data_IF_393670093150
#
_entry.id   IF_393670093150
#
_cell.length_a   1.000
_cell.length_b   1.000
_cell.length_c   1.000
_cell.angle_alpha   90.00
_cell.angle_beta   90.00
_cell.angle_gamma   90.00
#
_symmetry.space_group_name_H-M   'P 1'
#
loop_
_entity.id
_entity.type
_entity.pdbx_description
1 polymer ?
#
# COMPACT_ATOMS: atom_id res chain seq x y z
N UNK A 1 12.99 -9.54 -16.79
CA UNK A 1 12.05 -10.68 -17.41
C UNK A 1 13.05 -11.00 -18.77
N UNK A 2 12.90 -12.47 -18.77
CA UNK A 2 13.58 -13.54 -19.67
C UNK A 2 13.29 -13.00 -21.52
N UNK A 3 13.13 -11.99 -21.67
CA UNK A 3 13.38 -11.80 -22.85
C UNK A 3 12.47 -9.97 -23.37
N UNK A 4 12.63 -9.54 -24.55
CA UNK A 4 12.59 -7.95 -24.92
C UNK A 4 11.53 -8.90 -26.22
N UNK A 5 9.87 -8.74 -26.24
CA UNK A 5 9.34 -8.93 -26.92
C UNK A 5 8.40 -7.29 -27.86
N UNK A 6 8.21 -6.93 -28.91
CA UNK A 6 8.05 -5.79 -29.71
C UNK A 6 6.27 -5.95 -28.85
N UNK A 7 5.47 -4.95 -28.32
CA UNK A 7 4.15 -4.71 -28.34
C UNK A 7 3.49 -5.35 -29.28
N UNK A 8 3.77 -5.32 -30.03
CA UNK A 8 3.50 -5.58 -31.81
C UNK A 8 2.63 -6.60 -31.88
N UNK A 9 3.83 -7.90 -31.49
CA UNK A 9 4.30 -9.35 -31.42
C UNK A 9 3.53 -10.30 -30.33
N UNK A 10 3.51 -9.68 -29.40
CA UNK A 10 2.79 -9.79 -27.76
C UNK A 10 1.17 -10.16 -28.70
N UNK A 11 0.61 -11.39 -28.40
CA UNK A 11 -0.55 -12.36 -29.32
C UNK A 11 -1.04 -12.54 -27.48
N UNK A 12 -1.06 -11.95 -26.62
CA UNK A 12 -1.43 -12.03 -25.23
C UNK A 12 -2.20 -10.68 -24.48
N UNK A 13 -3.59 -10.85 -23.86
CA UNK A 13 -3.68 -9.54 -23.72
C UNK A 13 -2.95 -8.44 -22.31
N UNK A 14 -1.89 -7.84 -22.98
CA UNK A 14 -1.44 -7.05 -22.48
C UNK A 14 -1.64 -5.43 -22.21
N UNK A 15 -2.27 -5.12 -20.98
CA UNK A 15 -2.64 -3.38 -20.76
C UNK A 15 -1.29 -3.12 -20.10
N UNK A 16 -1.05 -1.47 -19.98
CA UNK A 16 0.07 -0.55 -19.88
C UNK A 16 -0.75 0.63 -19.21
N UNK A 17 0.08 1.21 -18.09
CA UNK A 17 -0.52 1.86 -17.58
C UNK A 17 1.09 3.02 -17.76
N UNK A 18 0.85 4.20 -18.19
CA UNK A 18 1.96 5.06 -18.50
C UNK A 18 2.15 5.73 -17.27
N UNK A 19 3.47 6.62 -16.97
CA UNK A 19 3.87 7.69 -16.30
C UNK A 19 2.86 8.86 -16.48
N UNK A 20 2.22 9.07 -17.37
CA UNK A 20 1.38 10.49 -17.50
C UNK A 20 0.00 10.34 -16.72
N UNK A 21 -0.25 8.92 -16.68
CA UNK A 21 -1.50 8.61 -15.72
C UNK A 21 -1.65 8.44 -14.37
N UNK A 22 -0.43 8.67 -14.01
CA UNK A 22 -0.03 8.52 -12.62
C UNK A 22 0.18 9.58 -11.77
N UNK A 23 0.70 10.61 -13.20
CA UNK A 23 1.22 11.92 -12.17
C UNK A 23 -0.06 12.96 -12.12
N UNK A 24 0.24 13.95 -10.88
CA UNK A 24 -0.86 14.76 -11.04
C UNK A 24 -2.48 14.33 -9.70
N UNK A 25 -1.81 13.02 -9.79
CA UNK A 25 -2.69 12.46 -8.91
C UNK A 25 -2.44 12.74 -7.49
N UNK A 26 -3.39 12.86 -6.41
CA UNK A 26 -2.80 12.88 -4.42
C UNK A 26 -3.38 11.75 -4.01
N UNK A 27 -2.10 10.70 -4.45
CA UNK A 27 -2.13 9.12 -4.64
C UNK A 27 -1.15 9.18 -3.22
N UNK A 28 -1.63 7.98 -2.61
CA UNK A 28 -0.48 7.41 -1.49
C UNK A 28 0.41 6.07 -1.84
N UNK A 29 0.13 5.65 -3.14
CA UNK A 29 0.89 5.19 -3.33
C UNK A 29 0.21 4.18 -4.74
N UNK A 30 1.17 3.38 -5.88
CA UNK A 30 0.32 3.14 -6.94
C UNK A 30 -1.02 2.66 -7.37
N UNK A 31 -1.24 1.56 -6.31
CA UNK A 31 -2.42 0.75 -6.81
C UNK A 31 -3.24 1.93 -7.04
N UNK A 32 -3.57 2.81 -6.09
CA UNK A 32 -4.60 3.46 -6.27
C UNK A 32 -4.48 4.53 -7.55
N UNK A 33 -3.25 4.59 -8.10
CA UNK A 33 -3.52 5.16 -9.14
C UNK A 33 -3.71 4.64 -10.30
N UNK A 34 -3.44 3.21 -10.00
CA UNK A 34 -3.75 2.15 -11.21
C UNK A 34 -5.75 1.85 -11.22
N UNK A 35 -6.41 2.41 -10.06
CA UNK A 35 -7.80 1.81 -10.18
C UNK A 35 -8.52 2.68 -10.86
N UNK A 36 -9.41 1.97 -11.64
CA UNK A 36 -10.26 2.13 -13.18
C UNK A 36 -9.18 2.51 -14.29
N UNK A 37 -8.22 2.64 -14.37
CA UNK A 37 -7.44 2.43 -15.81
C UNK A 37 -7.48 1.54 -16.09
N UNK A 38 -7.46 0.64 -16.18
CA UNK A 38 -7.67 -1.11 -16.85
C UNK A 38 -8.29 -1.74 -16.63
N UNK A 39 -8.91 -2.45 -17.67
CA UNK A 39 -9.88 -3.03 -17.92
C UNK A 39 -9.64 -4.60 -17.68
N UNK A 40 -10.15 -5.05 -16.33
CA UNK A 40 -10.30 -6.50 -15.61
C UNK A 40 -9.11 -6.61 -14.79
N UNK A 41 -8.62 -4.94 -14.02
CA UNK A 41 -7.90 -5.21 -13.12
C UNK A 41 -8.68 -4.39 -12.14
N UNK A 42 -9.02 -5.20 -10.99
CA UNK A 42 -10.01 -4.80 -9.93
C UNK A 42 -9.02 -4.59 -8.46
N UNK A 43 -9.49 -3.16 -8.29
CA UNK A 43 -8.17 -2.79 -7.21
C UNK A 43 -9.17 -2.32 -5.89
N UNK A 44 -9.17 -3.25 -4.64
CA UNK A 44 -10.03 -2.80 -3.25
C UNK A 44 -9.17 -2.48 -2.40
N UNK A 45 -9.73 -1.48 -1.54
CA UNK A 45 -9.01 -0.35 -0.51
C UNK A 45 -9.72 -1.33 0.77
N UNK A 46 -9.74 -1.84 1.33
CA UNK A 46 -9.82 -2.97 2.82
C UNK A 46 -9.59 -2.21 3.93
N UNK A 47 -9.34 -1.24 4.10
CA UNK A 47 -9.18 -0.35 5.19
C UNK A 47 -8.44 1.14 4.57
N UNK A 48 -9.76 1.96 5.64
CA UNK A 48 -9.06 3.38 5.30
C UNK A 48 -7.91 4.20 6.28
N UNK A 49 -7.33 2.66 7.28
CA UNK A 49 -6.27 2.90 7.59
C UNK A 49 -4.55 3.50 6.95
N UNK A 50 -4.19 4.93 7.40
CA UNK A 50 -3.16 5.30 7.07
C UNK A 50 -1.83 3.91 6.38
N UNK A 51 -1.23 4.18 4.94
CA UNK A 51 -0.40 2.96 4.84
C UNK A 51 -1.01 1.77 4.67
N UNK A 52 -2.62 1.51 4.44
CA UNK A 52 -3.04 0.29 3.97
C UNK A 52 -2.80 -0.02 2.58
N UNK A 53 -2.41 -1.21 2.41
CA UNK A 53 -2.17 -1.40 0.65
C UNK A 53 -3.68 -2.13 0.20
N UNK A 54 -4.29 -1.50 -0.67
CA UNK A 54 -5.20 -2.01 -1.44
C UNK A 54 -4.98 -3.24 -1.74
N UNK A 55 -5.62 -4.45 -1.98
CA UNK A 55 -5.58 -5.88 -2.77
C UNK A 55 -6.00 -5.46 -4.04
N UNK A 56 -4.75 -6.11 -5.19
CA UNK A 56 -5.09 -6.17 -6.33
C UNK A 56 -5.39 -7.55 -7.11
N UNK A 57 -6.49 -7.42 -8.03
CA UNK A 57 -7.13 -9.09 -8.91
C UNK A 57 -7.16 -8.68 -10.16
N UNK A 58 -6.54 -9.60 -10.68
CA UNK A 58 -6.52 -9.56 -12.22
C UNK A 58 -7.46 -10.52 -12.73
N UNK A 59 -8.88 -10.15 -13.42
CA UNK A 59 -9.94 -11.34 -13.62
C UNK A 59 -10.37 -11.66 -12.94
N UNK A 60 -10.70 -10.90 -11.51
CA UNK A 60 -11.79 -11.54 -10.44
C UNK A 60 -10.83 -12.03 -9.38
N UNK A 61 -11.41 -13.34 -8.56
CA UNK A 61 -11.13 -14.50 -7.47
C UNK A 61 -10.68 -15.55 -8.67
N UNK A 62 -9.69 -15.92 -8.19
CA UNK A 62 -9.93 -17.34 -9.02
C UNK A 62 -9.48 -18.23 -8.07
N UNK A 63 -9.41 -18.62 -6.79
CA UNK A 63 -9.02 -19.12 -5.80
C UNK A 63 -9.56 -18.76 -4.37
N UNK A 64 -9.56 -19.55 -3.62
CA UNK A 64 -10.10 -19.15 -1.93
C UNK A 64 -8.65 -18.63 -1.80
N UNK A 65 -7.77 -19.05 -1.67
CA UNK A 65 -6.52 -18.67 -1.20
C UNK A 65 -6.04 -17.13 -1.20
N UNK A 66 -4.67 -16.94 -1.56
CA UNK A 66 -4.20 -15.94 -2.20
C UNK A 66 -4.28 -15.46 -3.93
N UNK A 67 -5.23 -14.87 -4.29
CA UNK A 67 -5.35 -14.15 -5.57
C UNK A 67 -4.59 -12.77 -6.03
N UNK A 68 -3.67 -12.82 -5.51
CA UNK A 68 -2.33 -11.47 -5.63
C UNK A 68 -1.59 -12.00 -6.78
N UNK A 69 -1.44 -10.95 -7.79
CA UNK A 69 -0.77 -11.06 -9.52
C UNK A 69 1.00 -10.99 -8.40
N UNK A 70 1.98 -11.53 -9.38
CA UNK A 70 2.99 -11.76 -8.78
C UNK A 70 3.54 -10.33 -9.62
N UNK A 71 4.28 -9.60 -8.74
CA UNK A 71 4.60 -8.10 -8.94
C UNK A 71 6.12 -8.42 -9.24
N UNK A 72 6.77 -7.90 -10.41
CA UNK A 72 8.37 -7.74 -10.80
C UNK A 72 8.56 -6.58 -11.24
N UNK A 73 9.57 -6.18 -10.38
CA UNK A 73 9.86 -4.69 -10.52
C UNK A 73 11.39 -4.49 -10.95
N UNK A 74 11.60 -3.77 -12.14
CA UNK A 74 13.16 -4.10 -12.48
C UNK A 74 13.26 -5.36 -13.35
N UNK A 75 12.90 -7.10 -13.29
CA UNK A 75 13.15 -7.94 -13.16
C UNK A 75 13.40 -8.71 -11.79
N UNK A 76 13.03 -8.04 -11.02
CA UNK A 76 13.05 -9.02 -9.42
C UNK A 76 11.93 -8.64 -8.78
N UNK A 77 11.17 -9.72 -8.16
CA UNK A 77 9.92 -10.03 -7.29
C UNK A 77 9.64 -9.04 -6.17
N UNK A 78 9.06 -8.02 -5.99
CA UNK A 78 8.95 -7.10 -5.29
C UNK A 78 7.34 -6.54 -5.10
N UNK A 79 7.55 -5.03 -4.24
CA UNK A 79 6.19 -4.66 -3.32
C UNK A 79 5.50 -3.59 -4.47
N UNK A 80 4.48 -3.39 -4.84
CA UNK A 80 3.86 -2.24 -5.23
C UNK A 80 4.00 -1.20 -4.47
N UNK A 81 3.74 -1.67 -3.14
CA UNK A 81 3.19 -0.73 -2.15
C UNK A 81 4.41 0.01 -1.43
N UNK A 82 5.53 -0.14 -1.97
CA UNK A 82 6.91 0.10 -1.60
C UNK A 82 7.78 0.94 -2.56
N UNK A 83 6.68 1.30 -3.69
CA UNK A 83 7.24 2.01 -4.79
C UNK A 83 7.10 3.58 -4.95
N UNK A 84 7.87 4.42 -4.78
CA UNK A 84 7.35 5.74 -5.23
C UNK A 84 6.43 5.90 -6.84
N UNK A 85 5.41 5.93 -6.84
CA UNK A 85 4.89 6.77 -8.16
C UNK A 85 5.93 7.11 -9.24
N UNK A 86 6.56 8.45 -8.42
CA UNK A 86 7.44 9.57 -9.72
C UNK A 86 8.32 8.43 -9.91
N UNK A 87 9.09 7.24 -9.38
CA UNK A 87 9.88 6.40 -9.71
C UNK A 87 9.91 5.55 -11.50
N UNK A 88 8.23 5.34 -11.39
CA UNK A 88 7.90 4.40 -12.44
C UNK A 88 7.23 5.50 -13.64
N UNK A 89 8.25 4.78 -14.71
CA UNK A 89 8.38 4.85 -16.21
C UNK A 89 7.28 3.78 -16.82
N UNK A 90 6.76 2.54 -16.37
CA UNK A 90 5.59 1.96 -17.30
C UNK A 90 4.89 0.54 -16.16
N UNK A 91 3.74 0.45 -16.30
CA UNK A 91 3.48 -0.46 -15.41
C UNK A 91 2.46 -1.44 -16.86
N UNK A 92 3.08 -2.94 -16.97
CA UNK A 92 2.24 -3.52 -17.99
C UNK A 92 1.88 -4.73 -16.90
N UNK A 93 0.57 -5.23 -17.27
CA UNK A 93 -0.51 -5.80 -16.59
C UNK A 93 -0.39 -7.39 -17.42
N UNK A 94 0.04 -8.67 -17.20
CA UNK A 94 0.12 -9.96 -18.14
C UNK A 94 -1.00 -10.39 -17.70
N UNK A 95 -2.24 -10.56 -18.27
CA UNK A 95 -3.50 -11.31 -17.85
C UNK A 95 -3.41 -12.96 -18.39
N UNK A 96 -2.88 -13.28 -19.44
CA UNK A 96 -2.78 -14.34 -19.95
C UNK A 96 -2.22 -15.34 -20.07
N UNK A 97 -1.98 -16.66 -20.02
CA UNK A 97 -1.03 -17.91 -19.32
C UNK A 97 0.05 -17.42 -20.53
N UNK A 98 -0.42 -17.53 -21.97
CA UNK A 98 0.83 -17.61 -22.56
C UNK A 98 1.88 -16.45 -22.96
N UNK A 99 1.54 -14.80 -21.90
CA UNK A 99 1.86 -13.79 -21.42
C UNK A 99 2.88 -14.24 -20.34
N UNK A 100 2.08 -15.14 -19.07
CA UNK A 100 2.68 -15.26 -18.12
C UNK A 100 3.64 -16.59 -17.50
N UNK A 101 3.89 -17.43 -18.82
CA UNK A 101 4.11 -18.96 -18.75
C UNK A 101 5.37 -18.35 -18.72
N UNK A 102 6.45 -17.65 -18.96
CA UNK A 102 8.03 -17.22 -18.42
C UNK A 102 8.24 -17.28 -16.96
N UNK A 103 6.95 -17.24 -16.14
CA UNK A 103 6.87 -16.56 -14.73
C UNK A 103 6.78 -18.23 -13.89
N UNK A 104 6.33 -19.34 -14.90
CA UNK A 104 5.79 -20.74 -14.09
C UNK A 104 4.41 -20.50 -13.40
N UNK A 105 4.18 -21.44 -12.51
CA UNK A 105 2.97 -21.42 -11.68
C UNK A 105 2.56 -20.42 -10.51
N UNK A 106 3.67 -19.58 -10.37
CA UNK A 106 4.18 -18.37 -9.52
C UNK A 106 2.55 -17.45 -10.12
N UNK A 107 2.76 -17.46 -11.28
CA UNK A 107 1.79 -16.39 -12.18
C UNK A 107 0.12 -16.55 -12.74
N UNK A 108 0.04 -17.66 -12.11
CA UNK A 108 -1.24 -18.32 -12.00
C UNK A 108 -2.16 -17.29 -11.85
N UNK A 109 -2.40 -16.17 -11.34
CA UNK A 109 -3.11 -15.31 -10.75
C UNK A 109 -2.90 -13.72 -11.79
N UNK A 110 -2.12 -14.26 -12.33
CA UNK A 110 -1.37 -13.04 -13.31
C UNK A 110 -0.15 -11.97 -13.21
N UNK A 111 0.50 -11.44 -13.56
CA UNK A 111 1.63 -10.83 -13.64
C UNK A 111 1.93 -9.22 -14.22
N UNK A 112 2.09 -8.66 -12.69
CA UNK A 112 2.36 -7.39 -13.03
C UNK A 112 3.67 -6.98 -12.95
N UNK A 113 4.42 -5.97 -14.14
CA UNK A 113 5.75 -5.89 -14.08
C UNK A 113 6.18 -4.26 -14.43
N UNK A 114 6.41 -4.04 -13.56
CA UNK A 114 7.19 -2.73 -13.31
C UNK A 114 8.39 -1.87 -13.71
N UNK A 115 8.10 -1.50 -14.87
CA UNK A 115 9.41 -0.68 -15.31
C UNK A 115 10.06 0.58 -14.46
N UNK A 116 11.23 0.61 -13.96
CA UNK A 116 11.42 2.27 -13.30
C UNK A 116 12.10 3.04 -14.14
N UNK A 117 11.94 4.63 -14.38
CA UNK A 117 12.65 5.48 -14.77
C UNK A 117 14.32 5.10 -14.75
N UNK A 118 15.01 5.13 -15.93
CA UNK A 118 16.25 4.99 -16.19
C UNK A 118 16.51 6.15 -16.46
N UNK A 119 18.29 6.40 -15.98
CA UNK A 119 19.03 7.44 -16.38
C UNK A 119 19.06 7.67 -18.04
N UNK A 120 19.41 9.08 -18.43
CA UNK A 120 19.16 8.98 -20.43
C UNK A 120 20.61 9.82 -20.24
N UNK A 121 21.28 9.36 -21.48
CA UNK A 121 22.19 10.53 -22.03
C UNK A 121 21.96 12.05 -21.90
N UNK A 122 22.66 13.05 -21.75
CA UNK A 122 22.22 14.57 -21.90
C UNK A 122 22.66 15.12 -20.34
N UNK A 123 22.46 16.81 -20.64
CA UNK A 123 22.44 17.33 -19.08
C UNK A 123 22.58 16.62 -17.98
N UNK A 124 22.57 17.10 -16.52
CA UNK A 124 21.83 16.91 -15.60
C UNK A 124 20.55 17.49 -15.29
N UNK A 125 19.72 17.11 -15.22
CA UNK A 125 17.99 17.36 -15.04
C UNK A 125 17.59 17.00 -13.48
N UNK A 126 17.15 17.82 -13.25
CA UNK A 126 16.82 17.79 -11.71
C UNK A 126 15.57 18.04 -11.68
N UNK A 127 14.24 17.03 -11.10
CA UNK A 127 13.34 17.64 -10.92
C UNK A 127 12.67 17.31 -9.28
N UNK A 128 11.74 18.53 -9.01
CA UNK A 128 11.13 18.43 -7.38
C UNK A 128 9.78 18.65 -7.41
N UNK A 129 9.13 17.40 -7.04
CA UNK A 129 7.23 17.31 -6.80
C UNK A 129 7.06 17.43 -5.76
N UNK A 130 5.85 18.10 -6.01
CA UNK A 130 5.64 18.43 -4.10
C UNK A 130 3.94 18.47 -4.45
N UNK A 131 3.23 17.71 -3.17
CA UNK A 131 1.81 17.59 -3.03
C UNK A 131 1.60 18.00 -1.88
N UNK A 132 0.31 18.33 -1.79
CA UNK A 132 -0.45 18.26 -0.44
C UNK A 132 -1.74 18.50 -0.18
N UNK A 133 -2.45 17.26 0.02
CA UNK A 133 -3.76 17.27 0.69
C UNK A 133 -4.50 16.96 1.70
N UNK A 134 -5.86 16.91 1.80
CA UNK A 134 -6.61 17.49 3.06
C UNK A 134 -7.57 16.00 2.95
N UNK A 135 -7.12 14.95 3.50
CA UNK A 135 -8.19 13.85 3.54
C UNK A 135 -9.48 13.81 4.56
N UNK A 136 -10.33 13.48 4.07
CA UNK A 136 -11.87 13.43 5.27
C UNK A 136 -12.43 12.32 4.78
N UNK A 137 -13.11 11.66 5.48
CA UNK A 137 -14.08 10.33 5.17
C UNK A 137 -14.92 10.99 4.00
N UNK A 138 -15.48 10.33 3.75
CA UNK A 138 -16.70 10.54 2.35
C UNK A 138 -18.16 10.44 2.69
N UNK A 139 -18.21 9.33 3.70
CA UNK A 139 -19.71 9.39 4.26
C UNK A 139 -19.57 8.20 5.34
N UNK A 140 -20.26 9.24 6.48
CA UNK A 140 -20.30 9.04 8.20
C UNK A 140 -21.04 8.25 7.90
N UNK A 141 -21.93 7.18 8.45
CA UNK A 141 -23.00 6.74 9.40
C UNK A 141 -24.46 8.12 10.12
N UNK A 142 -25.25 8.42 9.47
CA UNK A 142 -26.17 9.09 9.98
C UNK A 142 -27.07 8.28 11.54
N UNK A 143 -27.00 8.42 12.57
CA UNK A 143 -27.36 8.36 13.80
C UNK A 143 -28.68 9.35 14.08
N UNK A 144 -29.38 8.39 14.51
CA UNK A 144 -30.96 9.02 15.00
C UNK A 144 -30.54 10.21 15.95
N UNK A 145 -30.94 11.41 15.91
CA UNK A 145 -30.70 12.08 17.34
C UNK A 145 -31.40 11.79 18.51
N UNK A 146 -30.65 11.97 19.60
CA UNK A 146 -31.22 11.48 20.96
C UNK A 146 -32.93 11.32 21.43
N UNK A 147 -33.38 12.31 20.90
CA UNK A 147 -35.04 12.84 20.79
C UNK A 147 -35.51 11.47 20.66
N UNK A 148 -35.40 11.30 19.00
CA UNK A 148 -35.76 10.69 17.87
C UNK A 148 -35.84 9.33 18.42
N UNK A 149 -34.12 8.83 18.97
CA UNK A 149 -34.46 7.60 19.55
C UNK A 149 -34.74 6.86 20.58
N UNK A 150 -35.31 8.13 22.17
CA UNK A 150 -35.91 7.94 22.78
C UNK A 150 -37.27 7.67 22.93
N UNK A 151 -37.61 8.32 21.59
CA UNK A 151 -39.19 7.83 21.10
C UNK A 151 -39.39 6.64 20.23
N UNK A 152 -38.39 6.34 19.75
CA UNK A 152 -38.16 4.94 19.34
C UNK A 152 -37.95 3.95 19.86
N UNK A 153 -37.22 4.09 21.00
CA UNK A 153 -37.01 3.15 21.86
C UNK A 153 -38.54 2.68 22.77
N UNK A 154 -38.85 4.13 23.01
CA UNK A 154 -40.53 4.02 23.97
C UNK A 154 -41.39 3.08 23.17
N UNK A 155 -41.54 3.20 21.74
CA UNK A 155 -42.40 2.66 20.58
C UNK A 155 -42.16 1.28 21.03
N UNK A 156 -40.95 0.49 20.84
CA UNK A 156 -40.58 -0.57 20.55
C UNK A 156 -40.88 -1.16 21.80
N UNK A 157 -40.28 -0.80 23.31
CA UNK A 157 -40.50 -0.42 24.68
C UNK A 157 -42.39 -1.34 24.18
N UNK A 158 -43.51 -0.21 24.08
CA UNK A 158 -44.44 -0.51 24.22
C UNK A 158 -45.11 -1.78 23.51
N UNK A 159 -45.06 -1.69 22.21
CA UNK A 159 -45.13 -2.99 21.09
C UNK A 159 -44.77 -4.01 21.56
N UNK A 160 -43.63 -4.48 22.74
CA UNK A 160 -43.31 -5.49 23.57
C UNK A 160 -43.84 -5.61 25.08
N UNK A 161 -44.38 -5.13 24.85
CA UNK A 161 -45.81 -5.30 26.03
C UNK A 161 -44.66 -4.68 27.48
N UNK A 162 -43.64 -3.99 27.36
CA UNK A 162 -43.04 -3.36 28.51
C UNK A 162 -43.21 -1.49 28.47
N UNK A 163 -43.46 -1.03 29.51
CA UNK A 163 -43.06 0.00 29.95
C UNK A 163 -42.36 1.03 29.03
N UNK A 164 -42.71 2.44 28.90
CA UNK A 164 -41.73 3.14 28.61
C UNK A 164 -40.73 3.74 29.40
N UNK A 165 -39.20 3.70 28.65
CA UNK A 165 -38.55 4.19 29.56
C UNK A 165 -37.93 5.32 29.84
N UNK A 166 -38.15 6.40 28.56
CA UNK A 166 -38.47 7.71 28.78
C UNK A 166 -39.89 8.48 28.86
N UNK A 167 -39.38 9.71 29.76
CA UNK A 167 -40.30 10.22 30.10
C UNK A 167 -40.88 11.34 29.07
N UNK A 168 -41.48 12.44 29.07
CA UNK A 168 -41.84 12.90 27.99
C UNK A 168 -41.19 14.30 27.96
N UNK A 169 -40.73 14.78 29.60
CA UNK A 169 -39.81 15.87 30.33
C UNK A 169 -38.40 15.43 29.46
N UNK A 170 -37.98 14.01 29.66
CA UNK A 170 -36.73 13.77 29.35
C UNK A 170 -36.55 13.75 27.74
N UNK A 171 -37.38 13.39 26.85
CA UNK A 171 -37.35 13.54 25.66
C UNK A 171 -37.70 15.01 24.92
N UNK A 172 -37.99 15.58 25.95
CA UNK A 172 -38.30 17.49 25.78
C UNK A 172 -37.02 17.92 26.27
N UNK A 173 -36.11 17.20 27.28
CA UNK A 173 -34.82 18.13 27.56
C UNK A 173 -34.12 17.22 26.03
N UNK A 174 -33.86 16.37 26.01
CA UNK A 174 -32.88 15.83 24.49
C UNK A 174 -32.87 16.69 23.41
N UNK A 175 -34.59 17.24 23.34
CA UNK A 175 -34.49 17.90 21.90
C UNK A 175 -34.32 19.54 22.10
N UNK A 176 -34.24 20.13 23.85
CA UNK A 176 -33.68 21.37 24.14
C UNK A 176 -32.28 21.16 24.12
N UNK A 177 -31.39 20.89 23.97
CA UNK A 177 -30.06 20.41 24.46
C UNK A 177 -29.25 19.94 24.92
N UNK A 178 -29.64 18.95 25.22
CA UNK A 178 -29.47 17.39 25.80
C UNK A 178 -28.66 16.81 25.11
N UNK A 179 -27.95 15.66 25.56
CA UNK A 179 -26.76 15.14 25.12
C UNK A 179 -27.38 14.14 24.08
N UNK A 180 -26.72 14.80 22.46
CA UNK A 180 -26.99 14.47 21.40
C UNK A 180 -25.72 14.15 20.22
N UNK A 181 -25.21 12.63 20.34
CA UNK A 181 -23.88 12.67 20.38
C UNK A 181 -23.92 11.56 19.41
N UNK A 182 -23.03 11.72 17.80
CA UNK A 182 -22.59 10.84 16.90
C UNK A 182 -20.98 10.10 17.34
N UNK A 183 -21.48 9.30 18.01
CA UNK A 183 -20.04 8.31 18.71
C UNK A 183 -19.23 8.08 17.39
N UNK A 184 -19.65 7.71 16.38
CA UNK A 184 -18.81 7.05 15.14
C UNK A 184 -18.16 8.56 14.50
N UNK A 185 -18.65 9.71 14.46
CA UNK A 185 -18.38 10.84 13.87
C UNK A 185 -16.78 11.47 14.89
N UNK A 186 -17.40 11.06 16.21
CA UNK A 186 -16.03 11.70 17.03
C UNK A 186 -15.08 10.66 16.99
N UNK A 187 -14.98 9.98 16.34
CA UNK A 187 -13.46 9.26 16.37
C UNK A 187 -12.55 9.71 15.50
N UNK A 188 -13.01 10.08 14.39
CA UNK A 188 -12.61 11.08 13.01
C UNK A 188 -12.06 12.35 13.55
N UNK A 189 -11.16 12.43 12.77
CA UNK A 189 -10.33 14.04 12.76
C UNK A 189 -11.14 14.50 11.54
N UNK A 190 -11.60 15.86 11.50
CA UNK A 190 -12.58 16.39 10.54
C UNK A 190 -10.95 16.48 9.48
N UNK A 191 -10.12 16.98 9.71
CA UNK A 191 -9.14 17.13 8.46
C UNK A 191 -8.09 16.62 8.69
N UNK A 192 -7.49 15.15 7.83
CA UNK A 192 -6.16 14.85 8.27
C UNK A 192 -5.24 15.21 6.70
N UNK A 193 -4.66 15.92 7.01
CA UNK A 193 -3.09 16.20 6.05
C UNK A 193 -2.40 15.25 5.60
N UNK A 194 -2.07 15.42 4.40
CA UNK A 194 -0.91 14.33 3.75
C UNK A 194 -0.21 15.23 2.90
N UNK A 195 1.42 15.09 2.81
CA UNK A 195 2.25 15.67 1.91
C UNK A 195 2.90 14.54 1.19
N UNK A 196 3.60 15.24 0.25
CA UNK A 196 4.56 13.92 -0.45
C UNK A 196 5.76 15.12 -1.10
N UNK A 197 7.02 14.91 -0.86
CA UNK A 197 8.19 15.37 -1.45
C UNK A 197 9.06 14.10 -2.23
N UNK A 198 9.41 14.46 -3.70
CA UNK A 198 10.32 14.06 -4.85
C UNK A 198 11.13 14.63 -5.79
N UNK A 199 12.41 14.06 -4.93
CA UNK A 199 13.71 14.99 -5.39
C UNK A 199 14.08 13.97 -6.55
N UNK A 200 14.05 13.83 -7.66
CA UNK A 200 15.05 13.22 -8.50
C UNK A 200 15.99 13.87 -9.63
N UNK A 201 17.11 13.22 -10.01
CA UNK A 201 18.26 13.91 -10.52
C UNK A 201 18.04 12.30 -11.78
N UNK A 202 18.71 13.27 -13.22
CA UNK A 202 18.48 12.14 -14.27
C UNK A 202 20.22 13.19 -14.95
N UNK A 203 20.83 12.00 -15.42
CA UNK A 203 21.86 12.71 -16.28
C UNK A 203 23.11 11.56 -16.90
N UNK A 204 23.87 11.59 -18.11
CA UNK A 204 24.94 10.93 -18.23
C UNK A 204 25.47 11.33 -19.42
N UNK A 205 25.93 10.35 -20.21
CA UNK A 205 26.49 10.77 -21.15
C UNK A 205 26.18 9.47 -22.43
N UNK A 206 27.25 9.05 -23.39
CA UNK A 206 26.93 7.85 -24.44
C UNK A 206 27.12 7.01 -23.42
N UNK A 207 29.02 6.56 -22.61
CA UNK A 207 28.97 5.88 -22.14
C UNK A 207 28.58 5.11 -20.25
N UNK A 208 28.20 6.50 -19.93
CA UNK A 208 27.30 6.48 -18.67
C UNK A 208 25.66 7.35 -18.41
N UNK A 209 25.00 6.62 -17.69
CA UNK A 209 23.35 7.27 -17.17
C UNK A 209 23.42 6.90 -16.29
N UNK A 210 22.68 7.80 -15.49
CA UNK A 210 22.20 7.64 -14.39
C UNK A 210 20.95 8.36 -14.17
N UNK A 211 20.39 7.38 -13.21
CA UNK A 211 18.96 8.31 -12.25
C UNK A 211 18.90 7.95 -11.02
N UNK A 212 18.58 8.76 -10.36
CA UNK A 212 18.95 8.93 -8.71
C UNK A 212 17.04 9.68 -8.04
N UNK A 213 16.27 9.21 -7.15
CA UNK A 213 15.63 10.18 -6.53
C UNK A 213 15.63 9.48 -4.96
N UNK A 214 14.91 10.93 -4.37
CA UNK A 214 14.68 10.49 -3.16
C UNK A 214 12.88 10.94 -2.84
N UNK A 215 12.63 10.54 -1.84
CA UNK A 215 10.47 10.42 -1.68
C UNK A 215 10.70 10.34 -0.40
N UNK A 216 9.59 11.44 0.12
CA UNK A 216 8.89 11.17 1.25
C UNK A 216 7.65 11.35 1.11
N UNK A 217 7.05 10.55 1.80
CA UNK A 217 5.50 11.25 2.13
C UNK A 217 5.17 11.03 3.71
N UNK A 218 4.49 11.61 4.04
CA UNK A 218 3.58 11.96 5.61
C UNK A 218 2.08 12.04 5.33
N UNK A 219 1.37 11.03 5.92
CA UNK A 219 0.05 11.11 5.49
C UNK A 219 -0.90 10.52 7.56
N UNK A 220 -1.64 11.58 7.69
CA UNK A 220 -1.77 11.66 9.13
C UNK A 220 -3.32 10.59 8.90
N UNK A 221 -3.06 9.96 10.33
CA UNK A 221 -4.84 9.57 10.33
C UNK A 221 -6.51 10.49 10.35
N UNK A 222 -6.73 9.65 9.53
CA UNK A 222 -8.65 10.42 9.76
C UNK A 222 -9.07 9.89 11.43
N UNK A 223 -8.84 8.66 12.25
CA UNK A 223 -8.73 8.72 13.69
C UNK A 223 -7.96 9.86 14.55
N UNK A 224 -8.99 9.97 15.52
CA UNK A 224 -8.37 11.04 16.55
C UNK A 224 -7.15 10.05 17.04
N UNK A 225 -6.32 10.26 17.92
CA UNK A 225 -5.49 9.54 18.70
C UNK A 225 -4.21 10.04 18.63
N UNK A 226 -3.11 9.88 19.60
CA UNK A 226 -1.28 10.66 19.39
C UNK A 226 -1.00 10.50 18.30
N UNK A 227 -0.47 11.07 17.39
CA UNK A 227 0.50 11.28 15.87
C UNK A 227 0.37 9.57 15.45
N UNK A 228 -0.69 9.11 15.00
CA UNK A 228 -1.26 7.96 14.32
C UNK A 228 -1.15 8.48 12.81
N UNK A 229 -1.04 7.81 12.01
CA UNK A 229 -0.23 8.30 10.78
C UNK A 229 0.68 6.85 9.85
N UNK A 230 0.96 7.54 8.60
CA UNK A 230 2.28 6.54 7.85
C UNK A 230 3.27 7.56 7.09
N UNK A 231 4.24 7.11 7.22
CA UNK A 231 5.84 7.68 6.57
C UNK A 231 6.51 6.83 6.13
N UNK A 232 6.43 6.97 4.94
CA UNK A 232 7.29 6.71 3.47
C UNK A 232 8.72 7.07 3.09
N UNK A 233 9.98 6.83 3.24
CA UNK A 233 11.08 6.81 2.96
C UNK A 233 11.02 6.21 1.69
N UNK A 234 11.41 6.89 0.57
CA UNK A 234 11.98 6.34 -0.58
C UNK A 234 13.69 6.77 -1.45
N UNK A 235 14.51 5.39 -1.78
CA UNK A 235 15.37 5.61 -2.20
C UNK A 235 15.58 4.63 -3.61
N UNK A 236 16.11 5.45 -4.55
CA UNK A 236 16.29 4.54 -5.69
C UNK A 236 18.05 5.34 -6.31
N UNK A 237 18.41 4.48 -7.05
CA UNK A 237 19.33 4.57 -8.00
C UNK A 237 19.62 3.33 -8.82
N UNK A 238 19.66 3.87 -10.16
CA UNK A 238 19.57 3.53 -11.50
C UNK A 238 20.82 3.82 -11.84
N UNK A 239 21.44 3.07 -12.51
CA UNK A 239 22.94 3.42 -13.43
C UNK A 239 23.44 2.27 -14.52
N UNK A 240 23.34 2.92 -15.79
CA UNK A 240 24.26 2.19 -16.61
C UNK A 240 25.07 2.43 -17.22
N UNK A 241 25.87 1.32 -17.11
CA UNK A 241 27.67 1.62 -17.76
C UNK A 241 28.03 1.26 -19.12
N UNK A 242 28.04 1.80 -20.39
CA UNK A 242 28.64 1.09 -21.11
C UNK A 242 30.17 0.92 -20.94
N UNK A 243 30.92 0.09 -20.56
CA UNK A 243 31.96 -0.27 -20.03
C UNK A 243 33.00 -0.31 -21.75
N UNK A 244 32.64 -0.96 -22.80
CA UNK A 244 33.42 -0.88 -23.48
C UNK A 244 31.80 -0.88 -24.94
N UNK A 245 32.13 -0.99 -26.28
CA UNK A 245 30.83 -0.59 -27.28
C UNK A 245 30.06 -2.25 -27.40
N UNK A 246 30.72 -2.96 -26.82
CA UNK A 246 29.84 -4.64 -26.30
C UNK A 246 29.67 -4.63 -25.01
N UNK A 247 30.00 -4.80 -24.24
CA UNK A 247 29.82 -5.03 -22.87
C UNK A 247 29.07 -3.52 -21.99
N UNK A 248 28.08 -3.90 -21.47
CA UNK A 248 26.94 -2.97 -20.85
C UNK A 248 27.07 -3.64 -19.25
N UNK A 249 26.90 -3.16 -18.51
CA UNK A 249 27.03 -3.36 -16.39
C UNK A 249 25.60 -2.12 -15.91
N UNK A 250 24.45 -2.51 -15.96
CA UNK A 250 23.21 -1.93 -15.28
C UNK A 250 23.32 -2.22 -13.70
N UNK A 251 22.84 -1.05 -12.96
CA UNK A 251 22.90 -1.42 -11.74
C UNK A 251 21.24 -0.39 -11.27
N UNK A 252 20.74 -1.42 -10.43
CA UNK A 252 19.32 -0.79 -9.99
C UNK A 252 19.30 -1.30 -8.51
N UNK A 253 19.08 -0.27 -7.92
CA UNK A 253 18.64 -0.38 -6.03
C UNK A 253 17.74 0.81 -5.85
N UNK A 254 16.86 -0.16 -4.75
CA UNK A 254 15.68 0.58 -4.36
C UNK A 254 15.76 0.51 -2.82
N UNK A 255 15.75 1.38 -2.07
CA UNK A 255 15.03 1.34 -0.21
C UNK A 255 13.93 2.16 -0.17
N UNK A 256 13.08 1.24 0.69
CA UNK A 256 11.66 1.48 1.24
C UNK A 256 11.35 1.53 2.61
N UNK A 257 11.19 2.79 3.29
CA UNK A 257 10.78 2.38 4.40
C UNK A 257 9.61 2.94 4.73
N UNK A 258 8.39 2.28 5.58
CA UNK A 258 7.28 2.49 5.58
C UNK A 258 7.01 2.19 7.36
N UNK A 259 6.73 3.31 8.05
CA UNK A 259 6.58 3.40 9.13
C UNK A 259 4.87 4.05 10.00
N UNK A 260 4.03 3.04 10.12
CA UNK A 260 2.61 3.11 10.20
C UNK A 260 2.76 2.80 11.78
N UNK A 261 1.94 3.86 12.24
CA UNK A 261 1.57 4.12 13.85
C UNK A 261 0.02 4.36 13.77
N UNK A 262 -0.24 3.47 14.35
CA UNK A 262 -1.90 3.31 14.54
C UNK A 262 -2.22 2.57 16.33
N UNK A 263 -3.26 3.04 15.91
CA UNK A 263 -3.93 2.83 17.94
C UNK A 263 -3.49 0.97 18.16
N UNK A 264 -3.57 0.71 19.38
CA UNK A 264 -3.55 -0.96 19.73
C UNK A 264 -4.92 -1.77 19.57
N UNK A 265 -5.73 -1.05 19.29
CA UNK A 265 -7.03 -1.85 19.73
C UNK A 265 -7.73 -2.08 17.76
N UNK A 266 -7.63 -3.15 17.36
CA UNK A 266 -8.90 -2.99 16.23
C UNK A 266 -10.03 -1.98 15.19
N UNK A 267 -9.59 -1.99 14.80
CA UNK A 267 -10.80 -0.60 14.28
C UNK A 267 -11.96 -0.97 14.13
N UNK A 268 -12.26 -2.20 13.56
CA UNK A 268 -13.63 -2.53 13.33
C UNK A 268 -14.09 -2.62 14.61
N UNK A 269 -13.22 -2.63 15.74
CA UNK A 269 -14.17 -3.50 16.89
C UNK A 269 -14.86 -1.68 17.57
N UNK A 270 -13.94 -0.96 16.85
CA UNK A 270 -13.72 0.62 17.65
C UNK A 270 -14.84 1.30 16.73
N UNK A 271 -14.81 1.05 16.02
CA UNK A 271 -16.06 1.55 14.99
C UNK A 271 -17.59 0.96 15.39
N UNK A 272 -17.53 -0.52 15.58
CA UNK A 272 -18.97 -1.30 16.05
C UNK A 272 -19.10 -0.73 17.57
N UNK A 273 -18.39 -1.02 18.30
CA UNK A 273 -18.67 -0.33 19.11
C UNK A 273 -19.24 1.51 19.32
N UNK A 274 -19.02 2.12 18.81
CA UNK A 274 -19.14 3.74 18.31
C UNK A 274 -20.74 3.47 17.73
N UNK A 275 -21.01 2.36 16.67
CA UNK A 275 -22.17 2.40 16.41
C UNK A 275 -23.61 2.02 17.26
N UNK A 276 -22.80 1.09 18.06
CA UNK A 276 -23.84 0.55 19.03
C UNK A 276 -24.17 1.63 20.10
N UNK A 277 -23.69 2.87 20.52
CA UNK A 277 -23.50 3.85 21.42
C UNK A 277 -25.23 4.35 20.92
N UNK A 278 -25.47 4.63 21.84
CA UNK A 278 -27.51 5.44 21.70
C UNK A 278 -26.80 6.91 22.05
N UNK A 279 -27.14 7.62 21.48
CA UNK A 279 -26.89 9.14 21.04
C UNK A 279 -26.84 10.13 22.14
N UNK A 280 -28.04 9.70 23.72
CA UNK A 280 -28.59 10.28 24.71
C UNK A 280 -26.59 9.75 25.61
N UNK A 281 -25.98 9.57 25.60
CA UNK A 281 -24.86 9.54 26.57
C UNK A 281 -23.13 10.49 26.05
N UNK A 282 -23.56 11.19 26.85
CA UNK A 282 -22.48 11.98 26.14
C UNK A 282 -20.89 11.09 26.01
N UNK A 283 -19.94 11.64 25.96
CA UNK A 283 -18.82 10.51 25.39
C UNK A 283 -17.87 10.51 26.92
N UNK A 284 -17.79 11.72 27.56
CA UNK A 284 -17.09 12.16 28.86
C UNK A 284 -18.23 12.57 29.88
N UNK A 285 -18.09 12.05 30.72
CA UNK A 285 -18.97 12.99 32.20
C UNK A 285 -18.35 14.31 32.32
N UNK A 286 -19.09 14.72 33.37
CA UNK A 286 -18.70 16.37 33.81
C UNK A 286 -17.55 16.34 34.29
N UNK A 287 -17.21 15.77 35.11
CA UNK A 287 -15.13 15.38 35.94
C UNK A 287 -14.25 15.28 34.60
N UNK A 288 -14.75 14.91 33.33
CA UNK A 288 -13.69 15.17 32.29
C UNK A 288 -13.64 13.48 31.80
N UNK A 289 -14.25 12.86 33.25
CA UNK A 289 -13.79 10.93 32.92
C UNK A 289 -14.45 10.38 31.16
N UNK A 290 -13.65 9.27 30.98
CA UNK A 290 -14.72 8.75 29.84
C UNK A 290 -16.18 8.16 30.50
N UNK A 291 -17.07 8.54 29.61
CA UNK A 291 -18.38 7.42 30.11
C UNK A 291 -18.46 6.42 29.36
N UNK A 292 -19.03 5.78 30.58
CA UNK A 292 -19.59 3.72 29.94
C UNK A 292 -21.09 4.07 30.34
N UNK A 293 -21.94 4.16 28.95
CA UNK A 293 -22.95 3.87 29.10
C UNK A 293 -23.63 2.50 29.79
N UNK A 294 -24.77 2.25 30.63
CA UNK A 294 -25.25 0.90 31.13
C UNK A 294 -24.84 -0.17 30.10
N UNK A 295 -24.51 -1.07 30.35
CA UNK A 295 -24.26 -2.32 29.98
C UNK A 295 -23.14 -2.27 28.67
N UNK A 296 -22.32 -0.94 28.44
CA UNK A 296 -21.16 -1.20 27.59
C UNK A 296 -19.80 -1.25 28.59
N UNK A 297 -18.69 -1.85 28.04
CA UNK A 297 -17.57 -1.91 28.95
C UNK A 297 -16.18 -1.00 28.20
N UNK A 298 -17.47 -0.02 27.16
CA UNK A 298 -16.29 0.01 26.08
C UNK A 298 -16.15 1.78 25.83
N UNK A 299 -15.71 2.76 25.39
CA UNK A 299 -15.21 3.93 24.87
C UNK A 299 -14.41 4.18 23.45
N UNK A 300 -14.99 3.85 22.78
CA UNK A 300 -13.89 4.01 21.51
C UNK A 300 -12.94 4.97 21.29
N UNK A 301 -13.90 6.41 21.81
CA UNK A 301 -12.44 7.67 21.65
C UNK A 301 -11.41 7.53 22.95
N UNK A 302 -11.68 6.74 23.80
CA UNK A 302 -10.63 6.54 24.69
C UNK A 302 -9.85 5.43 24.48
N UNK A 303 -10.12 4.20 23.95
CA UNK A 303 -9.47 3.65 23.02
C UNK A 303 -8.33 3.97 22.07
N UNK A 304 -8.78 5.20 21.42
CA UNK A 304 -7.74 5.39 20.70
C UNK A 304 -7.05 6.41 20.89
N UNK A 305 -7.36 7.63 22.34
CA UNK A 305 -6.37 8.35 22.91
C UNK A 305 -5.83 7.87 23.31
N UNK A 306 -5.97 6.83 24.52
CA UNK A 306 -5.35 6.67 25.77
C UNK A 306 -5.29 5.22 26.16
N UNK A 307 -5.90 4.27 24.72
CA UNK A 307 -5.33 2.63 24.55
C UNK A 307 -4.20 2.16 24.41
N UNK A 308 -2.94 3.15 24.04
CA UNK A 308 -1.98 2.80 23.29
C UNK A 308 -1.85 3.06 21.92
N UNK A 309 -0.67 2.17 21.60
CA UNK A 309 -0.60 2.41 19.88
C UNK A 309 0.12 1.24 19.34
N UNK A 310 0.38 0.93 18.08
CA UNK A 310 1.26 -0.06 17.41
C UNK A 310 1.53 0.43 16.23
N UNK A 311 2.87 -0.21 16.40
CA UNK A 311 3.90 0.81 15.32
C UNK A 311 4.76 -0.54 14.20
N UNK A 312 4.06 -0.35 13.41
CA UNK A 312 4.59 -1.41 12.12
C UNK A 312 5.70 -0.71 11.12
N UNK A 313 7.09 -0.96 11.75
CA UNK A 313 8.02 -0.31 10.57
C UNK A 313 8.73 -1.64 9.63
N UNK A 314 8.46 -1.34 8.32
CA UNK A 314 8.84 -2.20 7.31
C UNK A 314 10.24 -1.71 6.39
N UNK A 315 11.14 -2.19 6.46
CA UNK A 315 12.33 -1.83 5.28
C UNK A 315 12.56 -2.30 4.12
N UNK A 316 12.38 -2.13 3.29
CA UNK A 316 12.99 -3.10 1.62
C UNK A 316 13.75 -2.62 1.14
N UNK A 317 15.02 -3.55 0.82
CA UNK A 317 16.43 -3.30 0.32
C UNK A 317 16.03 -4.15 -1.16
N UNK A 318 15.91 -3.73 -2.31
CA UNK A 318 15.51 -4.48 -3.44
C UNK A 318 16.89 -3.88 -4.63
N UNK A 319 17.54 -4.91 -5.25
CA UNK A 319 18.76 -4.21 -5.86
C UNK A 319 19.28 -5.61 -7.20
N UNK A 320 19.37 -4.88 -8.08
CA UNK A 320 20.30 -5.96 -9.33
C UNK A 320 21.75 -5.23 -9.82
N UNK A 321 22.57 -6.27 -10.10
CA UNK A 321 23.57 -5.90 -11.48
C UNK A 321 23.04 -6.93 -11.87
N UNK A 322 23.23 -6.39 -13.48
CA UNK A 322 23.14 -7.10 -14.56
C UNK A 322 24.38 -6.82 -15.94
N UNK A 323 24.84 -7.60 -16.00
CA UNK A 323 25.76 -8.19 -17.14
C UNK A 323 25.47 -7.86 -18.45
N UNK A 324 26.18 -7.28 -19.44
CA UNK A 324 25.47 -7.16 -20.90
C UNK A 324 26.41 -7.58 -21.66
N UNK A 325 26.97 -8.62 -22.28
CA UNK A 325 27.69 -8.51 -23.22
C UNK A 325 27.69 -9.37 -24.76
N UNK A 326 27.91 -8.59 -25.68
CA UNK A 326 27.90 -9.01 -27.17
C UNK A 326 29.29 -9.37 -27.78
N UNK A 327 29.50 -11.30 -27.01
CA UNK A 327 30.62 -11.64 -27.87
C UNK A 327 30.47 -11.80 -28.98
N UNK A 328 29.66 -11.87 -30.11
CA UNK A 328 30.21 -12.03 -31.41
C UNK A 328 28.73 -10.94 -32.43
N UNK A 329 28.61 -10.64 -33.05
CA UNK A 329 27.52 -9.76 -33.73
C UNK A 329 26.09 -10.94 -33.72
N UNK A 330 25.44 -10.39 -32.54
CA UNK A 330 23.77 -11.50 -32.22
C UNK A 330 24.05 -12.40 -31.43
N UNK A 331 25.50 -12.63 -30.80
CA UNK A 331 25.37 -13.21 -29.88
C UNK A 331 25.59 -12.57 -28.58
N UNK A 332 24.73 -12.90 -27.03
CA UNK A 332 24.64 -11.82 -26.69
C UNK A 332 24.77 -12.91 -25.35
N UNK A 333 25.59 -12.90 -24.25
CA UNK A 333 25.50 -13.34 -22.76
C UNK A 333 24.69 -12.18 -21.85
N UNK A 334 23.77 -12.30 -21.08
CA UNK A 334 23.44 -11.65 -19.91
C UNK A 334 23.55 -12.10 -19.18
N UNK A 335 24.04 -12.05 -17.64
CA UNK A 335 24.09 -12.03 -16.37
C UNK A 335 23.75 -11.38 -15.62
N UNK A 336 22.89 -11.65 -14.74
CA UNK A 336 22.15 -10.53 -13.48
C UNK A 336 22.16 -11.61 -12.11
N UNK A 337 22.22 -10.66 -11.27
CA UNK A 337 22.31 -11.37 -9.56
C UNK A 337 21.54 -10.18 -8.53
N UNK A 338 20.74 -10.43 -7.97
CA UNK A 338 19.80 -9.74 -7.31
C UNK A 338 19.27 -10.00 -6.50
N UNK A 339 18.68 -8.46 -5.63
CA UNK A 339 18.01 -10.09 -4.28
C UNK A 339 16.72 -8.46 -3.68
N UNK A 340 16.24 -9.03 -2.92
CA UNK A 340 15.38 -8.53 -1.59
C UNK A 340 15.49 -8.88 0.02
N UNK A 341 16.20 -7.79 0.31
CA UNK A 341 15.57 -8.20 1.95
C UNK A 341 14.64 -7.31 2.26
N UNK A 342 13.28 -7.90 3.13
CA UNK A 342 12.80 -7.34 4.11
C UNK A 342 12.94 -7.79 5.54
N UNK A 343 12.40 -6.46 5.95
CA UNK A 343 12.47 -6.90 7.50
C UNK A 343 10.93 -5.85 8.12
N UNK A 344 10.59 -6.33 8.81
CA UNK A 344 9.12 -6.24 9.75
C UNK A 344 9.37 -5.91 11.39
N UNK A 345 9.56 -4.81 11.62
CA UNK A 345 9.63 -4.78 13.01
C UNK A 345 7.97 -3.95 13.56
N UNK A 346 7.41 -5.03 14.32
CA UNK A 346 6.43 -4.49 15.05
C UNK A 346 6.65 -4.03 16.44
N UNK A 347 5.99 -3.20 17.05
CA UNK A 347 6.02 -2.54 18.33
C UNK A 347 4.22 -2.60 18.85
N UNK A 348 3.95 -2.84 20.16
CA UNK A 348 2.47 -2.96 20.18
C UNK A 348 2.53 -2.64 21.70
N UNK A 349 2.19 -1.47 22.20
CA UNK A 349 1.81 -1.04 23.58
C UNK A 349 0.17 -1.07 23.16
N UNK A 350 -0.09 -1.55 24.16
CA UNK A 350 -1.67 -2.14 24.48
C UNK A 350 -1.46 -1.49 26.54
N UNK A 351 -2.55 -0.72 26.40
CA UNK A 351 -2.11 0.00 27.64
C UNK A 351 -4.20 -0.54 28.12
N UNK A 352 -4.00 -1.05 29.50
CA UNK A 352 -5.20 -1.35 30.22
C UNK A 352 -5.15 -0.25 31.05
N UNK A 353 -6.55 0.13 30.76
CA UNK A 353 -7.49 1.27 31.95
C UNK A 353 -8.86 0.41 32.00
N UNK A 354 -9.53 1.27 32.75
CA UNK A 354 -11.47 0.83 33.25
C UNK A 354 -12.14 0.97 31.59
N UNK A 355 -12.73 -0.23 31.69
CA UNK A 355 -13.79 -0.18 30.51
C UNK A 355 -12.75 -1.45 29.54
N UNK A 356 -11.75 -1.54 29.19
CA UNK A 356 -11.02 -2.17 28.63
C UNK A 356 -11.58 -3.75 28.49
N UNK A 357 -11.48 -3.90 29.63
CA UNK A 357 -11.86 -5.68 29.96
C UNK A 357 -10.18 -5.71 30.71
N UNK A 358 -9.13 -5.86 30.12
CA UNK A 358 -7.85 -5.86 29.78
C UNK A 358 -7.65 -5.31 31.34
N UNK A 359 -6.84 -6.10 32.09
CA UNK A 359 -6.19 -6.01 33.29
C UNK A 359 -4.86 -5.55 33.74
N UNK A 360 -4.12 -5.43 32.52
CA UNK A 360 -2.79 -5.54 32.45
C UNK A 360 -2.06 -4.80 30.85
N UNK A 361 -1.49 -3.99 31.30
CA UNK A 361 -0.82 -3.33 30.01
C UNK A 361 -0.08 -4.22 29.75
N UNK A 362 -0.12 -4.15 27.73
CA UNK A 362 0.82 -5.46 27.26
C UNK A 362 1.75 -4.77 26.03
N UNK A 363 2.97 -5.04 25.98
CA UNK A 363 3.96 -5.09 25.42
C UNK A 363 4.24 -5.95 24.24
N UNK A 364 4.10 -5.90 23.27
CA UNK A 364 4.50 -7.17 22.18
C UNK A 364 5.67 -6.76 21.08
N UNK A 365 6.83 -7.36 20.83
CA UNK A 365 7.54 -6.88 20.30
C UNK A 365 7.86 -7.91 18.95
N UNK A 366 8.19 -8.20 18.16
CA UNK A 366 8.27 -8.94 16.35
C UNK A 366 8.95 -8.62 15.91
N UNK A 367 9.93 -9.13 15.23
CA UNK A 367 10.75 -9.20 14.13
C UNK A 367 10.72 -10.09 13.29
N UNK A 368 10.43 -9.68 12.01
CA UNK A 368 10.50 -10.63 10.67
C UNK A 368 11.52 -10.36 9.81
N UNK A 369 12.19 -10.67 9.49
CA UNK A 369 13.23 -10.48 8.41
C UNK A 369 12.64 -11.75 7.05
N UNK A 370 12.72 -11.67 5.96
CA UNK A 370 12.75 -12.28 4.26
C UNK A 370 13.81 -12.15 3.86
N UNK A 371 14.35 -12.88 3.02
CA UNK A 371 15.45 -12.54 1.88
C UNK A 371 15.04 -13.21 0.83
N UNK A 372 15.43 -12.67 -0.54
CA UNK A 372 15.32 -13.63 -1.63
C UNK A 372 16.21 -13.14 -2.36
N UNK A 373 16.90 -13.89 -3.42
CA UNK A 373 17.81 -13.93 -4.28
C UNK A 373 17.73 -14.41 -5.60
N UNK A 374 17.83 -13.70 -6.49
CA UNK A 374 17.83 -14.11 -7.61
C UNK A 374 19.07 -14.07 -8.48
N UNK A 375 19.34 -14.80 -9.54
CA UNK A 375 20.54 -14.80 -10.35
C UNK A 375 20.02 -15.77 -11.27
N UNK A 376 20.36 -14.93 -12.72
CA UNK A 376 20.02 -15.36 -14.19
C UNK A 376 21.11 -15.14 -14.82
N UNK A 377 21.42 -16.23 -16.06
CA UNK A 377 22.18 -16.45 -16.81
C UNK A 377 21.23 -16.40 -17.98
N UNK A 378 21.68 -16.11 -18.79
CA UNK A 378 20.97 -16.25 -20.74
C UNK A 378 21.94 -15.98 -21.91
N UNK A 379 21.66 -16.65 -22.50
CA UNK A 379 22.20 -16.90 -24.21
C UNK A 379 21.51 -16.33 -25.07
N UNK A 380 21.30 -14.97 -25.44
CA UNK A 380 20.59 -15.02 -26.70
C UNK A 380 21.60 -14.95 -27.98
N UNK A 381 20.75 -15.63 -29.08
CA UNK A 381 21.26 -15.44 -31.03
C UNK A 381 20.42 -14.99 -31.69
N UNK A 382 20.91 -13.85 -32.05
CA UNK A 382 19.90 -12.78 -33.29
C UNK A 382 20.51 -13.18 -33.99
N UNK A 383 19.68 -13.78 -35.85
CA UNK A 383 20.31 -13.46 -37.01
C UNK A 383 19.28 -12.83 -37.89
N UNK A 384 19.71 -12.64 -39.21
CA UNK A 384 19.00 -12.28 -40.22
C UNK A 384 19.57 -12.73 -41.78
N UNK A 385 19.43 -13.80 -42.34
CA UNK A 385 19.78 -14.56 -43.34
C UNK A 385 18.43 -14.34 -44.43
N UNK A 386 18.85 -13.47 -45.55
CA UNK A 386 17.93 -13.46 -46.47
C UNK A 386 16.91 -12.65 -45.72
N UNK A 387 15.17 -13.13 -46.09
CA UNK A 387 14.57 -12.24 -45.59
C UNK A 387 13.51 -13.25 -44.15
N UNK A 388 14.58 -14.24 -43.82
CA UNK A 388 14.63 -14.70 -42.64
C UNK A 388 14.96 -14.16 -41.35
N UNK A 389 14.58 -13.89 -40.41
CA UNK A 389 14.65 -13.49 -39.08
C UNK A 389 14.90 -14.67 -37.97
N UNK A 390 15.69 -15.02 -37.65
CA UNK A 390 16.21 -16.48 -36.61
C UNK A 390 16.61 -15.87 -34.82
N UNK A 391 16.02 -16.42 -34.03
CA UNK A 391 16.15 -16.00 -32.79
C UNK A 391 15.86 -17.24 -32.15
N UNK A 392 17.41 -17.31 -31.05
CA UNK A 392 17.29 -18.58 -29.85
C UNK A 392 17.52 -17.71 -28.70
N UNK A 393 17.14 -18.15 -27.60
CA UNK A 393 17.22 -17.72 -26.27
C UNK A 393 17.57 -19.34 -25.61
N UNK A 394 18.40 -19.54 -24.68
CA UNK A 394 19.19 -20.84 -23.44
C UNK A 394 19.11 -19.74 -22.18
N UNK A 395 18.19 -20.07 -21.17
CA UNK A 395 18.41 -19.48 -19.90
C UNK A 395 18.55 -20.48 -18.75
N UNK A 396 19.15 -19.83 -17.83
CA UNK A 396 19.38 -20.41 -16.70
C UNK A 396 18.59 -19.31 -15.55
N UNK A 397 17.94 -19.90 -14.24
CA UNK A 397 17.80 -19.19 -13.62
C UNK A 397 17.54 -19.79 -11.94
N UNK A 398 18.31 -19.28 -10.94
CA UNK A 398 18.54 -20.11 -9.73
C UNK A 398 17.66 -18.75 -8.69
N UNK A 399 16.73 -19.11 -7.69
CA UNK A 399 16.16 -18.58 -6.84
C UNK A 399 16.09 -18.95 -5.46
N UNK A 400 16.52 -18.16 -4.43
CA UNK A 400 17.09 -18.40 -2.92
C UNK A 400 16.09 -17.64 -2.41
N UNK A 401 15.12 -18.11 -1.12
CA UNK A 401 14.23 -18.06 -0.02
C UNK A 401 14.57 -18.12 1.09
N UNK A 402 14.48 -17.31 2.16
CA UNK A 402 14.98 -17.99 3.47
C UNK A 402 13.85 -16.37 4.18
N UNK A 403 13.71 -17.16 5.31
CA UNK A 403 12.73 -16.34 6.32
C UNK A 403 13.59 -16.72 7.66
N UNK A 404 13.08 -16.05 8.67
CA UNK A 404 13.49 -15.68 10.08
C UNK A 404 12.40 -14.69 10.95
N UNK A 405 12.01 -15.24 12.05
CA UNK A 405 11.66 -14.73 13.14
C UNK A 405 11.99 -14.37 14.17
#
# INVERSE_FOLDING_TARGET
>A
GYGVQKKVNLTGAVSSVSTDELEGKPISNVLEAMQGTTPGLVIQQGSSTPGSVPSINIRGLNTMNNNDPLVIIDGIEGSLANLNPADIEQISILKDASSTAIYGSRASNGVVLVTTKKGKAGKVEISYDFMYGVQQPTSLPKIADSWVYAELYNEAAVNSGRAAKFTPEQIAQYRNGGPNVNWVKELYNRNSPQSSHNVSMTGGNDQLSYMASLGYLDQSSMFKGPDYGYKRYNARLNVSHKVTNNFTLNLTSQFARNDIKEHAYWTEWIIEQANRMPPIYPIKNEDGSYNYPAGSNSNGLQRLEEGGYRQNVNDELLGTIQAEWEVYKGLKLIGSAGGRVWNNKLHENRKAFEGTGDTENKLTEQFYRSKNITTNLMVTYNTKIGIHSIGGLLGYAYEGFSEKQ
#
